data_IF_339464339631
#
_entry.id   IF_339464339631
#
_cell.length_a   1.000
_cell.length_b   1.000
_cell.length_c   1.000
_cell.angle_alpha   90.00
_cell.angle_beta   90.00
_cell.angle_gamma   90.00
#
_symmetry.space_group_name_H-M   'P 1'
#
loop_
_entity.id
_entity.type
_entity.pdbx_description
1 polymer ?
#
# COMPACT_ATOMS: atom_id res chain seq x y z
N UNK A 1 -12.86 13.53 -11.22
CA UNK A 1 -12.25 13.27 -9.94
C UNK A 1 -11.55 11.92 -9.56
N UNK A 2 -10.20 11.80 -9.19
CA UNK A 2 -10.28 10.77 -8.31
C UNK A 2 -8.73 10.50 -8.00
N UNK A 3 -7.86 9.97 -8.74
CA UNK A 3 -6.86 9.49 -8.75
C UNK A 3 -6.10 10.12 -9.05
N UNK A 4 -5.45 11.12 -7.98
CA UNK A 4 -3.51 11.55 -7.62
C UNK A 4 -2.61 10.82 -7.94
N UNK A 5 -1.89 11.27 -8.36
CA UNK A 5 -0.52 10.40 -8.27
C UNK A 5 0.19 10.40 -6.99
N UNK A 6 0.55 9.96 -6.07
CA UNK A 6 1.27 10.48 -4.87
C UNK A 6 1.79 11.68 -4.42
N UNK A 7 3.09 11.76 -5.42
CA UNK A 7 3.97 13.08 -5.25
C UNK A 7 2.71 14.31 -5.82
N UNK A 8 1.97 14.56 -6.48
CA UNK A 8 1.47 15.46 -6.46
C UNK A 8 0.08 15.54 -5.44
N UNK A 9 -0.22 14.93 -4.51
CA UNK A 9 -0.82 14.47 -3.20
C UNK A 9 -0.81 15.97 -2.31
N UNK A 10 0.27 16.39 -2.08
CA UNK A 10 0.64 17.47 -0.85
C UNK A 10 0.46 18.84 -1.58
N UNK A 11 0.79 18.79 -2.71
CA UNK A 11 0.47 20.26 -4.03
C UNK A 11 -1.03 20.13 -3.74
N UNK A 12 -2.00 18.99 -4.20
CA UNK A 12 -3.26 19.69 -3.94
C UNK A 12 -3.76 19.96 -2.84
N UNK A 13 -3.32 19.74 -1.70
CA UNK A 13 -3.83 19.79 -0.04
C UNK A 13 -3.26 21.22 0.10
N UNK A 14 -1.82 22.14 -0.09
CA UNK A 14 -1.35 22.84 -0.31
C UNK A 14 -1.90 23.95 -0.76
N UNK A 15 -2.66 24.00 -2.00
CA UNK A 15 -2.78 24.51 -2.88
C UNK A 15 -3.94 26.08 -2.29
N UNK A 16 -3.81 26.87 -2.99
CA UNK A 16 -4.89 28.03 -3.05
C UNK A 16 -5.69 27.68 -3.73
N UNK A 17 -5.90 26.80 -4.15
CA UNK A 17 -7.32 26.76 -5.19
C UNK A 17 -8.48 26.68 -3.95
N UNK A 18 -9.80 27.30 -4.49
CA UNK A 18 -10.62 27.11 -3.31
C UNK A 18 -11.57 25.66 -3.61
N UNK A 19 -10.94 24.24 -4.32
CA UNK A 19 -11.22 23.62 -4.11
C UNK A 19 -10.36 22.64 -3.85
N UNK A 20 -9.38 23.30 -3.08
CA UNK A 20 -8.16 22.34 -2.74
C UNK A 20 -8.61 21.15 -1.82
N UNK A 21 -7.74 20.03 -1.71
CA UNK A 21 -7.92 18.82 -0.70
C UNK A 21 -7.98 19.45 1.12
N UNK A 22 -9.07 19.20 1.41
CA UNK A 22 -9.35 19.74 2.87
C UNK A 22 -9.98 18.44 4.06
N UNK A 23 -10.15 17.67 3.25
CA UNK A 23 -10.44 16.41 4.56
C UNK A 23 -9.50 15.40 3.35
N UNK A 24 -9.13 14.67 4.51
CA UNK A 24 -8.50 12.99 3.94
C UNK A 24 -8.58 12.13 4.90
N UNK A 25 -9.31 10.78 4.29
CA UNK A 25 -9.25 9.34 5.10
C UNK A 25 -8.14 8.66 4.26
N UNK A 26 -7.65 8.40 6.13
CA UNK A 26 -5.77 7.52 5.53
C UNK A 26 -6.44 6.11 5.18
N UNK A 27 -7.06 4.70 5.26
CA UNK A 27 -6.69 3.23 5.62
C UNK A 27 -5.52 2.71 5.19
N UNK A 28 -4.68 2.03 6.15
CA UNK A 28 -3.59 1.07 6.43
C UNK A 28 -2.80 1.49 5.76
N UNK A 29 -1.82 3.11 5.25
CA UNK A 29 -1.41 3.86 4.88
C UNK A 29 -0.52 4.59 5.74
N UNK A 30 1.02 4.94 5.23
CA UNK A 30 1.33 5.71 6.42
C UNK A 30 2.61 7.08 5.15
N UNK A 31 1.72 7.84 4.72
CA UNK A 31 2.16 8.62 3.83
C UNK A 31 3.50 9.87 4.23
N UNK A 32 3.09 9.96 5.46
CA UNK A 32 3.50 10.83 6.31
C UNK A 32 5.35 10.28 6.31
N UNK A 33 6.02 9.29 6.29
CA UNK A 33 6.92 8.64 6.18
C UNK A 33 7.11 8.02 4.63
N UNK A 34 5.88 7.39 4.19
CA UNK A 34 6.14 6.80 3.14
C UNK A 34 6.59 7.69 1.65
N UNK A 35 5.94 8.89 1.65
CA UNK A 35 5.36 9.26 0.51
C UNK A 35 6.87 10.39 0.31
N UNK A 36 7.36 10.62 -1.01
CA UNK A 36 8.30 11.44 -1.52
C UNK A 36 8.42 12.71 -0.99
N UNK A 37 9.62 13.41 -0.44
CA UNK A 37 9.28 14.79 0.33
C UNK A 37 8.06 14.51 1.59
N UNK A 38 8.84 13.63 2.48
CA UNK A 38 8.57 13.17 3.69
C UNK A 38 7.94 14.64 4.73
N UNK A 39 8.75 15.46 4.00
CA UNK A 39 8.56 17.12 5.27
C UNK A 39 6.88 17.55 4.66
N UNK A 40 7.16 17.72 2.88
CA UNK A 40 6.09 18.66 2.19
C UNK A 40 4.86 17.47 3.09
N UNK A 41 4.53 16.11 2.52
CA UNK A 41 3.61 15.32 2.84
C UNK A 41 2.97 15.58 4.77
N UNK A 42 3.65 15.73 5.92
CA UNK A 42 4.02 16.15 7.16
C UNK A 42 3.29 17.39 6.60
N UNK A 43 3.32 18.51 6.42
CA UNK A 43 3.23 19.53 6.47
C UNK A 43 2.27 19.79 5.51
N UNK A 44 1.39 18.88 4.51
CA UNK A 44 0.19 18.95 3.27
C UNK A 44 -0.85 17.86 4.94
N UNK A 45 -0.58 16.96 5.41
CA UNK A 45 -1.28 16.61 6.48
C UNK A 45 -1.76 17.44 7.74
N UNK A 46 -0.79 18.21 8.31
CA UNK A 46 -0.79 19.32 9.48
C UNK A 46 -1.42 20.59 8.43
N UNK A 47 -1.84 20.46 7.74
CA UNK A 47 -2.99 21.69 6.84
C UNK A 47 -4.09 21.72 6.58
N UNK A 48 -4.71 20.39 6.36
CA UNK A 48 -6.30 19.60 6.38
C UNK A 48 -7.11 20.18 7.36
N UNK A 49 -8.36 20.34 7.36
CA UNK A 49 -9.10 20.42 8.24
C UNK A 49 -9.74 19.20 8.81
N UNK A 50 -9.90 18.15 8.29
CA UNK A 50 -9.76 16.75 8.67
C UNK A 50 -8.80 15.98 8.07
N UNK A 51 -8.26 14.77 9.13
CA UNK A 51 -7.53 13.56 9.02
C UNK A 51 -7.89 12.95 9.77
N UNK A 52 -8.43 11.73 8.68
CA UNK A 52 -9.08 10.62 9.77
C UNK A 52 -8.21 9.22 9.45
N UNK A 53 -7.39 8.34 10.24
CA UNK A 53 -6.69 7.41 9.74
C UNK A 53 -6.99 6.22 10.23
N UNK A 54 -7.20 5.17 9.62
CA UNK A 54 -8.11 3.78 10.04
C UNK A 54 -6.87 3.26 9.84
N UNK A 55 -6.23 2.27 11.12
CA UNK A 55 -4.51 1.76 10.91
C UNK A 55 -4.46 1.09 12.21
N UNK A 56 -3.76 -0.37 12.27
CA UNK A 56 -3.22 -1.05 13.45
C UNK A 56 -2.36 -0.44 14.04
N UNK A 57 -1.85 0.54 13.91
CA UNK A 57 -0.62 0.93 15.14
C UNK A 57 -0.83 2.93 14.98
N UNK A 58 -0.30 3.76 16.16
CA UNK A 58 0.00 4.61 16.13
C UNK A 58 1.22 5.23 14.96
N UNK A 59 0.94 4.78 13.87
CA UNK A 59 2.23 5.63 12.89
C UNK A 59 1.90 7.13 12.67
N UNK A 60 3.46 7.11 12.04
CA UNK A 60 3.25 8.70 11.74
C UNK A 60 2.25 9.84 11.36
N UNK A 61 1.52 8.86 10.07
CA UNK A 61 0.14 9.72 9.63
C UNK A 61 -0.82 9.49 11.10
N UNK A 62 -1.02 8.64 11.46
CA UNK A 62 -1.67 8.29 12.80
C UNK A 62 -1.74 9.94 13.71
N UNK A 63 -0.43 9.95 14.16
CA UNK A 63 -0.15 10.90 14.78
C UNK A 63 0.15 12.49 14.46
N UNK A 64 -0.61 12.51 13.34
CA UNK A 64 -0.76 13.91 13.09
C UNK A 64 -2.71 14.04 12.31
N UNK A 65 -3.27 13.12 12.70
CA UNK A 65 -4.55 12.69 12.68
C UNK A 65 -5.78 13.67 13.81
N UNK A 66 -6.74 14.21 12.87
CA UNK A 66 -7.57 14.12 14.03
C UNK A 66 -8.53 13.41 14.67
N UNK A 67 -8.55 12.55 14.38
CA UNK A 67 -9.41 11.29 14.73
C UNK A 67 -8.18 10.03 14.64
N UNK A 68 -8.05 8.81 14.74
CA UNK A 68 -7.43 7.49 14.86
C UNK A 68 -8.62 6.63 15.08
N UNK A 69 -9.41 5.59 14.17
CA UNK A 69 -9.87 4.86 14.21
C UNK A 69 -9.32 3.36 14.37
N UNK A 70 -8.95 2.54 15.61
CA UNK A 70 -8.25 1.40 15.37
C UNK A 70 -8.57 0.10 14.45
N UNK A 71 -8.17 -0.27 14.12
CA UNK A 71 -8.39 -1.15 12.67
C UNK A 71 -7.91 -2.57 13.80
N UNK A 72 -8.10 -3.41 13.46
CA UNK A 72 -8.32 -4.76 13.94
C UNK A 72 -6.93 -5.60 12.92
N UNK A 73 -6.11 -6.42 13.35
CA UNK A 73 -5.07 -6.60 12.65
C UNK A 73 -5.51 -7.81 11.62
N UNK A 74 -4.12 -8.07 10.58
CA UNK A 74 -4.64 -9.07 9.50
C UNK A 74 -4.86 -10.35 10.48
N UNK A 75 -4.51 -10.80 11.17
CA UNK A 75 -4.65 -11.94 12.26
C UNK A 75 -6.32 -12.50 12.94
N UNK A 76 -6.56 -11.00 13.14
CA UNK A 76 -8.07 -10.56 14.10
C UNK A 76 -9.36 -10.71 13.15
N UNK A 77 -8.93 -10.57 11.35
CA UNK A 77 -10.01 -10.45 10.55
C UNK A 77 -9.95 -11.19 9.60
N UNK A 78 -10.92 -11.34 8.78
CA UNK A 78 -11.41 -11.88 7.51
C UNK A 78 -10.60 -10.81 6.27
N UNK A 79 -9.58 -11.13 5.59
CA UNK A 79 -8.95 -10.47 4.93
C UNK A 79 -8.49 -11.42 3.31
N UNK A 80 -8.10 -11.13 2.54
CA UNK A 80 -7.72 -11.16 1.39
C UNK A 80 -6.13 -10.73 0.77
N UNK A 81 -5.63 -11.11 -0.66
CA UNK A 81 -4.46 -10.73 -0.59
C UNK A 81 -4.71 -11.07 -2.42
N UNK A 82 -4.08 -9.56 -3.01
CA UNK A 82 -4.21 -9.77 -4.63
C UNK A 82 -2.80 -9.95 -5.49
N UNK A 83 -2.02 -10.61 -4.86
CA UNK A 83 -0.62 -11.16 -5.65
C UNK A 83 -0.51 -12.04 -5.52
N UNK A 84 -1.27 -12.70 -6.25
CA UNK A 84 -1.48 -14.52 -7.14
C UNK A 84 -0.68 -14.05 -8.44
N UNK A 85 0.16 -14.66 -8.92
CA UNK A 85 0.78 -14.80 -10.01
C UNK A 85 1.10 -16.49 -10.57
N UNK A 86 -0.37 -16.55 -10.86
CA UNK A 86 -0.23 -18.75 -11.10
C UNK A 86 -1.07 -18.45 -12.57
N UNK A 87 -0.01 -19.57 -13.35
CA UNK A 87 -0.69 -19.79 -14.58
C UNK A 87 -0.83 -21.12 -14.59
N UNK A 88 -1.88 -22.21 -14.85
CA UNK A 88 -3.15 -21.78 -15.59
C UNK A 88 -3.93 -21.72 -14.65
N UNK A 89 -3.86 -22.21 -13.53
CA UNK A 89 -4.95 -22.19 -12.79
C UNK A 89 -4.71 -21.02 -11.31
N UNK A 90 -5.72 -20.12 -11.34
CA UNK A 90 -5.51 -18.93 -10.22
C UNK A 90 -5.95 -18.96 -9.30
N UNK A 91 -5.44 -18.97 -8.00
CA UNK A 91 -5.72 -19.17 -7.02
C UNK A 91 -6.92 -17.75 -5.90
N UNK A 92 -7.39 -17.83 -5.00
CA UNK A 92 -8.02 -17.12 -4.67
C UNK A 92 -7.75 -17.02 -2.76
N UNK A 93 -7.65 -16.19 -2.10
CA UNK A 93 -6.72 -16.91 -0.84
C UNK A 93 -8.04 -15.81 0.01
N UNK A 94 -8.54 -15.84 0.40
CA UNK A 94 -9.46 -15.57 1.81
C UNK A 94 -9.16 -16.18 2.91
N UNK A 95 -8.54 -15.46 3.56
CA UNK A 95 -7.65 -16.05 5.23
C UNK A 95 -8.90 -15.45 6.04
N UNK A 96 -9.51 -16.14 6.97
CA UNK A 96 -9.96 -15.87 8.24
C UNK A 96 -9.47 -15.52 9.42
N UNK A 97 -10.10 -15.08 10.21
CA UNK A 97 -9.44 -14.83 11.54
C UNK A 97 -8.76 -15.85 12.33
N UNK A 98 -7.29 -15.60 12.53
CA UNK A 98 -6.58 -17.07 13.16
C UNK A 98 -6.80 -16.30 15.08
N UNK A 99 -7.29 -15.27 15.53
CA UNK A 99 -7.59 -14.48 16.45
C UNK A 99 -8.20 -13.21 17.13
N UNK A 100 -9.17 -13.36 18.41
CA UNK A 100 -10.01 -12.56 18.13
C UNK A 100 -9.50 -11.61 18.29
N UNK A 101 -10.16 -10.45 17.56
CA UNK A 101 -10.17 -8.74 17.71
C UNK A 101 -9.60 -8.01 19.44
N UNK A 102 -8.11 -7.61 18.92
CA UNK A 102 -8.11 -7.26 20.51
C UNK A 102 -9.08 -5.63 20.83
N UNK A 103 -9.23 -6.02 22.57
CA UNK A 103 -9.74 -4.89 22.73
C UNK A 103 -10.09 -3.94 22.51
N UNK A 104 -10.67 -3.04 21.86
CA UNK A 104 -11.51 -2.02 21.42
C UNK A 104 -10.70 -1.39 19.90
N UNK A 105 -10.27 -2.85 19.04
CA UNK A 105 -10.18 -2.36 17.91
C UNK A 105 -11.48 -2.75 17.12
N UNK A 106 -11.26 -2.62 15.82
CA UNK A 106 -12.46 -3.25 14.83
C UNK A 106 -12.51 -3.41 13.56
N UNK A 107 -12.96 -4.52 12.75
CA UNK A 107 -12.62 -4.55 11.13
C UNK A 107 -12.80 -3.37 10.60
N UNK A 108 -12.29 -3.27 9.71
CA UNK A 108 -12.42 -2.06 8.22
C UNK A 108 -14.10 -1.97 7.95
N UNK A 109 -14.70 -3.54 7.96
CA UNK A 109 -16.31 -2.99 7.38
C UNK A 109 -17.13 -2.77 8.49
N UNK A 110 -16.65 -3.31 9.88
CA UNK A 110 -17.41 -2.72 11.08
C UNK A 110 -17.34 -1.22 10.86
N UNK A 111 -16.24 -0.68 11.24
CA UNK A 111 -15.76 1.13 10.85
C UNK A 111 -16.41 1.45 10.04
N UNK A 112 -16.48 1.49 8.75
CA UNK A 112 -17.39 1.89 7.71
C UNK A 112 -18.70 1.56 7.99
N UNK A 113 -19.71 0.68 8.36
CA UNK A 113 -20.80 0.36 8.65
C UNK A 113 -21.14 1.28 9.74
N UNK A 114 -20.78 1.33 10.52
CA UNK A 114 -21.08 2.46 11.89
C UNK A 114 -21.10 3.47 11.30
N UNK A 115 -19.89 4.02 10.90
CA UNK A 115 -19.65 5.22 9.88
C UNK A 115 -20.88 6.05 9.21
N UNK A 116 -21.17 5.00 8.39
CA UNK A 116 -22.69 5.09 7.33
C UNK A 116 -23.62 5.43 7.94
N UNK A 117 -23.76 4.72 9.39
CA UNK A 117 -25.01 4.60 9.77
C UNK A 117 -25.11 5.81 11.14
N UNK A 118 -23.85 6.04 11.37
CA UNK A 118 -24.12 7.30 12.24
C UNK A 118 -24.35 8.90 11.52
N UNK A 119 -23.79 8.71 10.27
CA UNK A 119 -23.76 10.03 9.31
C UNK A 119 -25.39 10.10 8.43
N UNK A 120 -26.58 8.68 9.28
CA UNK A 120 -27.34 8.61 8.75
C UNK A 120 -27.55 8.39 7.20
N UNK A 121 -26.79 7.66 5.72
CA UNK A 121 -26.89 7.44 4.90
C UNK A 121 -27.48 6.10 4.59
N UNK A 122 -27.51 5.22 5.55
CA UNK A 122 -28.56 3.93 5.57
C UNK A 122 -29.53 4.12 4.52
N UNK A 123 -30.16 3.28 3.68
CA UNK A 123 -31.55 2.66 3.71
C UNK A 123 -32.37 2.67 4.86
N UNK A 124 -33.63 2.76 4.78
CA UNK A 124 -34.16 2.68 6.04
C UNK A 124 -33.72 0.97 6.35
N UNK A 125 -34.44 0.76 8.05
CA UNK A 125 -33.96 -0.88 7.90
C UNK A 125 -34.66 -1.66 7.83
N UNK A 126 -36.08 -1.42 7.41
CA UNK A 126 -36.86 -1.99 6.81
C UNK A 126 -36.75 -2.88 5.21
N UNK A 127 -35.67 -1.46 4.41
CA UNK A 127 -35.14 -2.10 3.03
C UNK A 127 -34.10 -3.27 3.50
N UNK A 128 -33.32 -3.23 4.57
CA UNK A 128 -32.33 -4.12 4.98
C UNK A 128 -32.89 -5.21 5.63
N UNK A 129 -33.80 -5.44 6.58
CA UNK A 129 -34.75 -6.73 6.97
C UNK A 129 -34.88 -7.19 6.11
N UNK A 130 -35.81 -6.42 4.93
CA UNK A 130 -36.22 -7.75 3.68
C UNK A 130 -34.63 -8.20 2.69
N UNK A 131 -34.06 -7.23 2.94
CA UNK A 131 -32.69 -8.04 1.80
C UNK A 131 -32.34 -9.54 2.68
N UNK A 132 -31.69 -9.12 4.53
CA UNK A 132 -31.41 -9.85 5.43
C UNK A 132 -32.22 -11.34 4.97
N UNK A 133 -33.42 -10.95 4.87
CA UNK A 133 -34.53 -12.48 4.86
C UNK A 133 -34.67 -12.63 3.34
N UNK A 134 -33.93 -12.22 2.58
CA UNK A 134 -33.65 -12.80 1.28
C UNK A 134 -32.25 -13.43 1.13
N UNK A 135 -31.36 -13.07 1.54
CA UNK A 135 -30.26 -13.63 1.61
C UNK A 135 -29.88 -14.39 2.52
N UNK A 136 -30.98 -14.77 3.54
CA UNK A 136 -30.68 -16.01 4.13
C UNK A 136 -31.47 -17.38 3.46
N UNK A 137 -32.23 -16.99 2.38
CA UNK A 137 -32.22 -18.33 1.67
C UNK A 137 -32.05 -18.63 0.33
N UNK A 138 -31.73 -17.61 -0.96
CA UNK A 138 -31.28 -17.44 -1.97
C UNK A 138 -30.36 -15.87 -2.20
N UNK A 139 -29.47 -16.75 -2.54
CA UNK A 139 -27.94 -15.62 -2.76
C UNK A 139 -28.56 -14.96 -4.28
N UNK A 140 -28.62 -15.92 -5.57
CA UNK A 140 -29.54 -15.38 -6.71
C UNK A 140 -30.39 -14.14 -6.15
N UNK A 141 -31.50 -14.58 -6.05
CA UNK A 141 -32.67 -13.75 -5.39
C UNK A 141 -32.52 -12.26 -4.63
N UNK A 142 -31.30 -12.44 -3.87
CA UNK A 142 -31.26 -11.88 -2.95
C UNK A 142 -29.73 -10.22 -3.70
N UNK A 143 -29.53 -11.07 -4.89
CA UNK A 143 -28.64 -9.99 -6.10
C UNK A 143 -29.57 -9.44 -6.58
N UNK A 144 -30.93 -10.14 -7.18
CA UNK A 144 -31.73 -9.40 -7.76
C UNK A 144 -32.89 -8.25 -7.12
N UNK A 145 -32.61 -8.29 -5.98
CA UNK A 145 -33.50 -7.51 -5.23
C UNK A 145 -31.92 -6.27 -4.56
N UNK A 146 -31.22 -6.59 -4.00
CA UNK A 146 -30.08 -6.03 -4.36
C UNK A 146 -30.18 -5.08 -5.44
N UNK A 147 -29.83 -5.35 -6.49
CA UNK A 147 -29.75 -4.48 -7.55
C UNK A 147 -31.11 -3.33 -8.12
N UNK A 148 -32.17 -4.13 -7.66
CA UNK A 148 -33.44 -3.14 -7.55
C UNK A 148 -33.51 -2.41 -6.89
N UNK A 149 -32.54 -2.10 -5.54
CA UNK A 149 -32.41 -1.37 -4.45
C UNK A 149 -31.86 -0.17 -5.06
N UNK A 150 -30.27 -0.45 -5.58
CA UNK A 150 -29.81 -0.03 -6.71
C UNK A 150 -30.38 0.77 -7.35
N UNK A 151 -30.95 0.46 -8.45
CA UNK A 151 -31.67 1.01 -9.90
C UNK A 151 -32.63 1.85 -9.30
N UNK A 152 -33.38 1.52 -8.49
CA UNK A 152 -34.47 2.22 -8.00
C UNK A 152 -33.52 3.61 -7.04
N UNK A 153 -32.90 3.47 -6.50
CA UNK A 153 -31.93 4.33 -5.60
C UNK A 153 -30.73 4.54 -5.56
N UNK A 154 -30.29 4.82 -7.08
CA UNK A 154 -29.33 5.25 -7.04
C UNK A 154 -27.99 5.69 -6.47
N UNK A 155 -28.56 6.85 -5.41
CA UNK A 155 -27.60 7.19 -4.30
C UNK A 155 -26.78 6.31 -3.43
N UNK A 156 -27.41 4.73 -3.32
CA UNK A 156 -27.06 3.90 -2.58
C UNK A 156 -26.24 3.33 -3.05
N UNK A 157 -25.94 3.67 -4.34
CA UNK A 157 -24.88 2.75 -5.45
C UNK A 157 -22.96 2.88 -4.59
N UNK A 158 -22.74 4.35 -4.08
CA UNK A 158 -21.53 4.32 -3.59
C UNK A 158 -21.44 3.23 -2.32
N UNK A 159 -22.94 2.96 -1.79
CA UNK A 159 -22.74 2.13 -0.22
C UNK A 159 -22.92 0.78 -0.76
N UNK A 160 -22.70 0.25 -2.12
CA UNK A 160 -23.02 -0.97 -2.06
C UNK A 160 -22.19 -2.29 -1.26
N UNK A 161 -21.30 -1.77 -1.30
CA UNK A 161 -19.85 -2.90 -0.08
C UNK A 161 -20.57 -2.69 1.55
N UNK A 162 -21.08 -1.21 1.94
CA UNK A 162 -21.46 -0.92 3.42
C UNK A 162 -22.69 -2.01 3.05
N UNK A 163 -23.48 -1.77 2.45
CA UNK A 163 -25.06 -2.45 2.35
C UNK A 163 -25.02 -4.39 2.25
N UNK A 164 -23.78 -4.42 1.14
CA UNK A 164 -23.47 -5.99 1.16
C UNK A 164 -22.69 -6.91 2.78
N UNK A 165 -22.25 -5.94 3.21
CA UNK A 165 -22.06 -5.86 5.15
C UNK A 165 -22.92 -6.33 5.93
N UNK A 166 -24.07 -5.18 5.58
CA UNK A 166 -25.21 -4.75 6.74
C UNK A 166 -26.26 -5.94 6.31
N UNK A 167 -26.00 -6.40 4.83
CA UNK A 167 -27.33 -7.62 4.69
C UNK A 167 -26.44 -8.99 4.42
N UNK A 168 -26.07 -9.53 3.34
CA UNK A 168 -25.71 -10.72 3.59
C UNK A 168 -24.83 -10.80 3.90
N UNK A 169 -23.51 -10.28 4.28
CA UNK A 169 -22.52 -10.37 5.34
C UNK A 169 -23.13 -10.63 6.53
N UNK A 170 -24.52 -10.68 7.08
CA UNK A 170 -25.19 -11.06 8.59
C UNK A 170 -25.53 -12.80 8.01
N UNK A 171 -25.75 -13.13 7.34
CA UNK A 171 -26.02 -14.56 6.81
C UNK A 171 -24.65 -15.51 6.90
N UNK A 172 -23.27 -14.98 6.64
CA UNK A 172 -22.26 -15.82 6.90
C UNK A 172 -21.80 -15.82 7.47
N UNK A 173 -21.18 -17.13 7.83
CA UNK A 173 -20.66 -17.79 9.11
C UNK A 173 -19.47 -16.84 9.60
N UNK A 174 -19.11 -18.15 11.07
CA UNK A 174 -17.85 -17.02 11.41
C UNK A 174 -17.40 -16.01 11.55
N UNK A 175 -18.37 -14.62 11.37
CA UNK A 175 -18.08 -13.42 11.61
C UNK A 175 -16.97 -12.40 10.23
N UNK A 176 -18.05 -13.98 8.82
CA UNK A 176 -17.38 -13.46 7.70
C UNK A 176 -18.03 -12.30 6.95
N UNK A 177 -18.70 -10.96 7.54
CA UNK A 177 -19.50 -10.00 6.99
C UNK A 177 -18.75 -9.29 6.24
N UNK A 178 -17.44 -8.90 6.46
CA UNK A 178 -16.83 -7.91 5.22
C UNK A 178 -16.46 -8.92 3.98
N UNK A 179 -16.58 -10.16 4.04
CA UNK A 179 -16.16 -10.92 2.97
C UNK A 179 -17.78 -11.15 2.00
N UNK A 180 -18.73 -10.66 2.54
CA UNK A 180 -20.36 -10.64 1.46
C UNK A 180 -19.69 -9.33 0.04
N UNK A 181 -18.68 -8.67 0.22
CA UNK A 181 -18.17 -7.80 -0.84
C UNK A 181 -17.76 -8.67 -2.47
N UNK A 182 -17.55 -9.94 -2.01
CA UNK A 182 -16.34 -10.81 -3.25
C UNK A 182 -17.75 -11.49 -3.42
N UNK A 183 -19.01 -11.59 -3.25
CA UNK A 183 -19.96 -12.28 -4.35
C UNK A 183 -20.22 -11.52 -5.73
N UNK A 184 -20.42 -10.07 -6.29
CA UNK A 184 -20.42 -9.11 -6.77
C UNK A 184 -19.51 -9.60 -8.23
N UNK A 185 -18.12 -10.09 -7.35
CA UNK A 185 -16.57 -9.91 -8.12
C UNK A 185 -17.12 -11.63 -8.73
N UNK A 186 -17.11 -12.72 -7.79
CA UNK A 186 -17.48 -13.97 -8.01
C UNK A 186 -18.64 -14.39 -9.39
N UNK A 187 -19.72 -13.24 -9.36
CA UNK A 187 -20.56 -13.18 -10.34
C UNK A 187 -19.89 -12.80 -11.61
N UNK A 188 -19.27 -11.52 -11.68
CA UNK A 188 -18.59 -11.52 -12.82
C UNK A 188 -17.67 -11.98 -13.07
N UNK A 189 -17.11 -12.26 -12.50
CA UNK A 189 -15.88 -13.80 -13.31
C UNK A 189 -16.52 -14.64 -13.92
N UNK A 190 -17.73 -15.18 -13.26
CA UNK A 190 -18.57 -16.28 -13.99
C UNK A 190 -19.23 -15.72 -14.78
N UNK A 191 -19.67 -14.89 -15.18
CA UNK A 191 -20.18 -14.26 -16.63
C UNK A 191 -19.03 -14.18 -17.40
N UNK A 192 -17.66 -13.24 -17.28
CA UNK A 192 -16.51 -13.18 -18.12
C UNK A 192 -15.79 -14.64 -18.70
N UNK A 193 -15.94 -15.46 -17.78
CA UNK A 193 -15.05 -16.59 -17.99
C UNK A 193 -15.44 -17.73 -17.44
N UNK A 194 -16.71 -18.12 -17.88
CA UNK A 194 -17.71 -19.28 -17.43
C UNK A 194 -16.67 -20.44 -17.48
N UNK A 195 -16.09 -21.03 -19.04
CA UNK A 195 -15.83 -22.42 -18.76
C UNK A 195 -14.65 -22.43 -17.86
N UNK A 196 -13.74 -21.02 -17.85
CA UNK A 196 -12.42 -20.95 -16.72
C UNK A 196 -12.68 -21.41 -15.39
N UNK A 197 -14.16 -20.76 -14.83
CA UNK A 197 -14.69 -20.95 -13.29
C UNK A 197 -15.31 -22.20 -13.53
N UNK A 198 -16.16 -22.92 -14.43
CA UNK A 198 -16.45 -24.16 -14.40
C UNK A 198 -14.85 -25.17 -13.99
N UNK A 199 -14.02 -24.87 -14.87
CA UNK A 199 -12.69 -25.82 -14.24
C UNK A 199 -12.16 -25.47 -13.32
N UNK A 200 -12.51 -24.53 -12.82
CA UNK A 200 -11.30 -24.32 -11.65
C UNK A 200 -12.27 -25.23 -10.30
N UNK A 201 -13.68 -25.22 -9.98
CA UNK A 201 -14.26 -25.36 -8.86
C UNK A 201 -15.67 -26.56 -9.27
N UNK A 202 -15.12 -27.06 -10.66
CA UNK A 202 -15.89 -28.37 -10.75
C UNK A 202 -17.33 -28.49 -10.97
N UNK A 203 -17.77 -27.38 -12.00
CA UNK A 203 -18.97 -27.54 -11.97
C UNK A 203 -18.92 -27.28 -14.01
N UNK A 204 -20.64 -26.26 -14.53
CA UNK A 204 -20.77 -26.65 -15.78
C UNK A 204 -20.91 -24.64 -16.08
N UNK A 205 -20.17 -24.04 -17.40
CA UNK A 205 -20.15 -23.43 -17.84
C UNK A 205 -21.93 -22.59 -17.94
N UNK A 206 -22.68 -22.86 -18.26
CA UNK A 206 -23.85 -22.44 -18.35
C UNK A 206 -24.72 -22.28 -17.29
N UNK A 207 -24.24 -22.51 -16.13
CA UNK A 207 -24.57 -22.80 -14.91
C UNK A 207 -25.14 -21.42 -14.27
N UNK A 208 -26.47 -20.86 -14.02
CA UNK A 208 -26.44 -19.66 -13.60
C UNK A 208 -26.17 -19.18 -12.17
N UNK A 209 -26.23 -20.40 -11.54
CA UNK A 209 -25.66 -20.49 -10.18
C UNK A 209 -24.14 -20.48 -10.37
N UNK A 210 -23.20 -20.26 -10.81
CA UNK A 210 -21.93 -20.67 -10.65
C UNK A 210 -20.90 -19.88 -10.14
N UNK A 211 -21.59 -18.25 -10.49
CA UNK A 211 -20.39 -17.47 -9.36
C UNK A 211 -21.12 -17.55 -8.05
N UNK A 212 -22.34 -18.04 -7.49
CA UNK A 212 -23.08 -18.07 -6.47
C UNK A 212 -21.75 -19.47 -5.89
N UNK A 213 -22.01 -20.55 -6.73
CA UNK A 213 -21.05 -21.51 -6.43
C UNK A 213 -19.99 -20.95 -5.96
N UNK A 214 -19.08 -20.69 -6.59
CA UNK A 214 -17.29 -20.04 -6.85
C UNK A 214 -17.68 -18.95 -5.03
N UNK A 215 -18.70 -18.06 -5.16
CA UNK A 215 -18.61 -17.30 -4.03
C UNK A 215 -19.04 -18.44 -2.43
N UNK A 216 -19.60 -19.61 -2.46
CA UNK A 216 -19.53 -20.15 -1.40
C UNK A 216 -18.12 -20.78 -0.91
N UNK A 217 -17.68 -21.46 -2.32
CA UNK A 217 -16.48 -22.28 -2.11
C UNK A 217 -15.64 -21.34 -1.69
N UNK A 218 -15.16 -20.01 -2.15
CA UNK A 218 -14.27 -19.56 -1.48
C UNK A 218 -14.62 -18.92 0.13
N UNK A 219 -15.86 -18.95 0.38
CA UNK A 219 -16.24 -18.85 1.85
C UNK A 219 -15.81 -19.76 3.04
N UNK A 220 -16.10 -21.35 1.99
CA UNK A 220 -16.43 -22.26 2.86
C UNK A 220 -14.86 -22.88 2.87
N UNK A 221 -13.29 -22.41 2.33
CA UNK A 221 -12.62 -23.09 2.52
C UNK A 221 -11.60 -22.17 3.02
N UNK A 222 -10.56 -22.94 3.88
CA UNK A 222 -9.24 -22.34 4.83
C UNK A 222 -8.07 -22.36 3.93
N UNK A 223 -8.32 -22.65 3.06
CA UNK A 223 -6.93 -22.37 2.07
C UNK A 223 -7.26 -21.87 0.59
N UNK A 224 -6.35 -21.42 0.10
CA UNK A 224 -6.41 -20.75 -1.26
C UNK A 224 -7.08 -21.40 -1.90
N UNK A 225 -8.53 -21.02 -3.09
CA UNK A 225 -9.36 -21.57 -3.68
C UNK A 225 -8.97 -21.42 -5.19
N UNK A 226 -9.11 -22.13 -6.11
CA UNK A 226 -9.30 -22.49 -7.59
C UNK A 226 -9.99 -21.17 -7.89
N UNK A 227 -10.07 -20.32 -8.62
CA UNK A 227 -11.38 -19.45 -9.31
C UNK A 227 -11.22 -19.57 -10.66
N UNK A 228 -10.31 -19.37 -11.17
CA UNK A 228 -10.06 -20.04 -12.41
C UNK A 228 -9.26 -20.98 -13.07
N UNK A 229 -9.28 -21.72 -14.15
CA UNK A 229 -8.36 -22.36 -14.65
C UNK A 229 -8.49 -22.29 -16.42
N UNK A 230 -7.45 -21.30 -16.76
CA UNK A 230 -6.94 -20.77 -18.19
C UNK A 230 -6.25 -21.71 -19.26
N UNK A 231 -6.87 -21.90 -20.60
CA UNK A 231 -5.75 -22.52 -21.49
C UNK A 231 -5.06 -21.16 -21.93
N UNK A 232 -3.70 -21.11 -22.80
CA UNK A 232 -3.12 -21.00 -23.71
C UNK A 232 -3.62 -19.73 -24.44
N UNK A 233 -5.18 -20.32 -24.88
CA UNK A 233 -5.73 -20.23 -26.21
C UNK A 233 -6.40 -18.46 -25.50
N UNK A 234 -6.71 -18.99 -24.20
CA UNK A 234 -7.11 -17.78 -23.35
C UNK A 234 -6.37 -16.24 -23.50
N UNK A 235 -5.45 -16.38 -23.66
CA UNK A 235 -4.53 -15.55 -23.05
C UNK A 235 -4.44 -14.08 -23.93
N UNK A 236 -4.66 -14.62 -25.50
CA UNK A 236 -4.83 -13.40 -26.41
C UNK A 236 -6.50 -12.60 -26.35
N UNK A 237 -7.60 -13.43 -25.69
CA UNK A 237 -8.36 -12.98 -25.46
C UNK A 237 -8.49 -11.70 -24.35
N UNK A 238 -7.93 -11.73 -23.53
CA UNK A 238 -7.72 -10.40 -22.24
C UNK A 238 -6.83 -9.17 -22.50
N UNK A 239 -6.32 -9.20 -24.04
CA UNK A 239 -5.89 -8.25 -24.77
C UNK A 239 -7.19 -7.36 -25.40
N UNK A 240 -7.28 -5.77 -24.45
CA UNK A 240 -8.19 -5.23 -24.15
C UNK A 240 -8.84 -4.79 -25.63
N UNK A 241 -7.43 -4.25 -26.34
CA UNK A 241 -7.41 -4.10 -27.99
C UNK A 241 -8.46 -4.65 -29.17
N UNK A 242 -9.52 -3.96 -29.84
CA UNK A 242 -10.30 -4.77 -30.17
C UNK A 242 -9.59 -5.61 -31.21
N UNK A 243 -8.64 -5.39 -31.72
CA UNK A 243 -7.59 -6.63 -32.61
C UNK A 243 -6.76 -7.99 -31.66
N UNK A 244 -7.38 -7.66 -30.33
CA UNK A 244 -6.59 -8.67 -29.43
C UNK A 244 -4.94 -8.71 -29.93
N UNK A 245 -3.97 -7.90 -30.22
CA UNK A 245 -2.84 -7.78 -30.07
C UNK A 245 -2.38 -6.29 -29.04
N UNK A 246 -0.63 -6.95 -28.95
CA UNK A 246 0.32 -6.32 -28.17
C UNK A 246 0.57 -5.16 -28.91
N UNK A 247 0.74 -3.86 -28.47
CA UNK A 247 0.81 -2.48 -28.97
C UNK A 247 2.04 -2.40 -28.65
N UNK A 248 3.23 -2.87 -29.76
CA UNK A 248 4.52 -2.51 -29.46
C UNK A 248 5.17 -1.13 -29.94
N UNK A 249 4.23 -0.13 -30.39
CA UNK A 249 4.81 1.34 -31.12
C UNK A 249 3.93 1.59 -30.02
N UNK A 250 3.97 2.88 -28.94
CA UNK A 250 3.31 3.80 -28.57
C UNK A 250 3.51 5.07 -29.17
N UNK A 251 3.08 5.57 -30.49
CA UNK A 251 3.04 6.98 -31.00
C UNK A 251 3.79 7.89 -30.02
N UNK A 252 3.11 8.36 -28.99
CA UNK A 252 3.69 9.23 -28.63
C UNK A 252 4.73 8.84 -27.62
N UNK A 253 5.38 7.99 -27.42
CA UNK A 253 6.60 7.45 -26.26
C UNK A 253 7.50 7.51 -27.78
N UNK A 254 7.59 7.32 -28.79
CA UNK A 254 8.35 7.30 -30.15
C UNK A 254 8.70 8.69 -30.44
N UNK A 255 7.89 9.53 -30.42
CA UNK A 255 8.32 10.66 -30.52
C UNK A 255 8.83 11.39 -29.04
N UNK A 256 8.91 11.33 -28.05
CA UNK A 256 9.48 11.65 -26.85
C UNK A 256 10.90 10.83 -26.91
N UNK A 257 10.98 10.01 -27.93
CA UNK A 257 12.58 9.16 -27.46
C UNK A 257 13.14 9.66 -28.75
N UNK A 258 12.21 9.90 -29.45
CA UNK A 258 12.95 11.16 -30.79
C UNK A 258 13.80 12.24 -30.46
N UNK A 259 13.19 13.25 -29.46
CA UNK A 259 13.98 13.84 -28.64
C UNK A 259 14.72 14.06 -27.50
N UNK A 260 15.16 12.89 -26.96
CA UNK A 260 16.48 12.89 -26.32
C UNK A 260 17.31 12.95 -27.60
N UNK A 261 18.29 13.57 -26.23
CA UNK A 261 19.92 14.05 -26.57
C UNK A 261 20.64 13.26 -25.62
N UNK A 262 21.39 11.94 -25.72
CA UNK A 262 22.15 11.47 -25.18
C UNK A 262 23.51 12.71 -24.85
N UNK A 263 23.80 12.95 -25.66
CA UNK A 263 25.43 13.94 -25.29
C UNK A 263 25.17 15.25 -24.49
N UNK A 264 23.86 15.15 -24.37
CA UNK A 264 23.14 16.92 -23.58
C UNK A 264 23.43 16.06 -21.81
N UNK A 265 23.48 14.21 -22.09
CA UNK A 265 22.42 14.17 -20.36
C UNK A 265 24.06 13.64 -19.62
N UNK A 266 24.66 14.76 -18.85
CA UNK A 266 25.47 14.66 -18.07
C UNK A 266 25.33 14.46 -16.36
N UNK A 267 25.89 13.68 -15.45
CA UNK A 267 25.82 13.94 -14.27
C UNK A 267 26.20 15.49 -13.62
N UNK A 268 25.30 15.92 -13.08
CA UNK A 268 25.44 17.21 -12.00
C UNK A 268 26.66 16.85 -11.14
N UNK A 269 27.97 17.91 -11.54
CA UNK A 269 29.01 17.49 -10.64
C UNK A 269 28.61 17.92 -9.36
N UNK A 270 27.56 18.17 -8.60
CA UNK A 270 27.65 18.64 -7.70
C UNK A 270 26.84 17.36 -6.31
N UNK A 271 26.15 16.65 -7.35
CA UNK A 271 25.82 15.06 -7.08
C UNK A 271 25.98 13.94 -7.70
N UNK A 272 27.46 13.67 -7.62
CA UNK A 272 28.42 12.70 -8.54
C UNK A 272 27.40 11.47 -8.13
N UNK A 273 26.90 11.19 -7.35
CA UNK A 273 26.69 9.66 -6.75
C UNK A 273 24.96 9.49 -7.41
N UNK A 274 24.31 8.42 -7.79
CA UNK A 274 23.48 7.23 -7.62
C UNK A 274 22.91 6.76 -6.83
N UNK A 275 21.94 7.37 -6.26
CA UNK A 275 21.36 6.69 -4.37
C UNK A 275 20.25 5.88 -5.52
N UNK A 276 20.16 4.69 -5.16
CA UNK A 276 18.83 3.75 -4.88
C UNK A 276 18.11 4.48 -3.76
N UNK A 277 17.30 5.29 -3.50
CA UNK A 277 16.32 5.03 -2.70
C UNK A 277 15.44 3.82 -2.04
N UNK A 278 15.40 3.42 -0.96
CA UNK A 278 14.46 1.91 -1.36
C UNK A 278 15.01 0.61 -1.87
N UNK A 279 15.99 0.45 -1.68
CA UNK A 279 17.09 -1.23 -2.14
C UNK A 279 16.21 -2.01 -1.25
N UNK A 280 15.69 -3.20 -1.96
CA UNK A 280 14.65 -4.22 -1.10
C UNK A 280 16.05 -4.94 -0.66
N UNK A 281 15.89 -5.41 1.03
CA UNK A 281 17.04 -6.74 1.29
C UNK A 281 16.08 -7.63 1.99
N UNK A 282 16.76 -8.79 2.33
CA UNK A 282 16.26 -9.84 2.89
C UNK A 282 15.59 -9.64 3.85
N UNK A 283 15.67 -8.45 4.69
CA UNK A 283 15.38 -7.80 6.05
C UNK A 283 14.66 -6.81 6.01
N UNK A 284 13.99 -6.47 4.95
CA UNK A 284 12.94 -5.18 4.66
C UNK A 284 11.56 -5.77 4.92
N UNK A 285 10.66 -5.67 5.44
CA UNK A 285 9.53 -5.75 6.13
C UNK A 285 8.85 -4.30 5.68
N UNK A 286 7.54 -4.58 5.42
CA UNK A 286 6.60 -3.46 5.33
C UNK A 286 6.29 -2.67 6.40
N UNK A 287 5.93 -0.79 6.58
CA UNK A 287 5.99 -0.81 7.65
C UNK A 287 4.81 -1.12 8.75
N UNK A 288 3.80 -2.37 8.69
CA UNK A 288 3.19 -3.03 9.68
C UNK A 288 4.08 -3.84 10.62
N UNK A 289 5.19 -4.26 10.31
CA UNK A 289 6.42 -4.55 11.45
C UNK A 289 6.53 -3.32 12.16
N UNK A 290 6.44 -2.78 13.11
CA UNK A 290 6.93 -1.73 13.93
C UNK A 290 8.40 -1.83 14.52
N UNK A 291 8.07 -2.87 15.60
CA UNK A 291 8.94 -3.41 16.49
C UNK A 291 10.62 -3.85 15.66
N UNK A 292 11.85 -2.96 16.00
CA UNK A 292 12.64 -2.72 15.76
C UNK A 292 13.47 -4.32 16.03
N UNK A 293 12.94 -4.76 16.96
CA UNK A 293 13.74 -6.23 17.24
C UNK A 293 13.59 -7.34 15.91
N UNK A 294 12.64 -6.96 15.22
CA UNK A 294 12.51 -8.22 14.68
C UNK A 294 13.51 -8.11 13.59
N UNK A 295 14.15 -7.11 13.33
CA UNK A 295 15.71 -7.03 12.41
C UNK A 295 16.94 -8.15 13.26
N UNK A 296 17.20 -8.79 12.19
CA UNK A 296 18.19 -9.23 12.89
C UNK A 296 19.43 -9.19 12.32
N UNK A 297 19.65 -8.36 11.31
CA UNK A 297 20.76 -7.78 10.59
C UNK A 297 20.55 -6.77 10.13
N UNK A 298 21.41 -5.52 10.12
CA UNK A 298 21.01 -4.50 9.28
C UNK A 298 20.42 -3.39 10.75
N UNK A 299 20.83 -2.99 11.87
CA UNK A 299 20.01 -2.84 13.01
C UNK A 299 19.72 -0.86 12.37
N UNK A 300 20.81 -0.48 11.36
CA UNK A 300 20.33 0.55 11.28
C UNK A 300 20.23 1.58 10.11
N UNK A 301 20.10 0.19 9.13
CA UNK A 301 19.78 0.63 8.13
C UNK A 301 20.93 0.88 7.03
N UNK A 302 22.35 0.59 6.97
CA UNK A 302 23.44 1.12 6.55
C UNK A 302 23.30 1.40 4.83
N UNK A 303 24.10 2.52 4.53
CA UNK A 303 24.23 3.27 3.39
C UNK A 303 25.01 1.72 2.50
N UNK A 304 24.77 0.94 1.70
CA UNK A 304 25.80 0.39 0.56
C UNK A 304 26.37 1.34 -0.19
N UNK A 305 27.67 0.85 -0.26
CA UNK A 305 28.45 1.67 -1.22
C UNK A 305 29.76 1.14 -1.27
N UNK A 306 30.36 1.00 -2.05
CA UNK A 306 31.48 0.25 -3.33
C UNK A 306 32.67 0.99 -2.22
N UNK A 307 33.81 -0.13 -1.64
CA UNK A 307 34.91 0.38 -0.76
C UNK A 307 35.85 1.56 -1.34
N UNK A 308 36.22 1.20 -2.49
CA UNK A 308 36.72 2.06 -3.45
C UNK A 308 36.22 3.74 -2.81
N UNK A 309 34.89 4.23 -3.44
CA UNK A 309 34.16 5.18 -3.01
C UNK A 309 34.49 5.63 -1.51
N UNK A 310 33.91 4.68 -0.48
CA UNK A 310 34.14 4.92 0.86
C UNK A 310 35.36 5.48 0.97
N UNK A 311 36.28 4.63 0.73
CA UNK A 311 37.77 5.01 0.56
C UNK A 311 38.41 6.44 0.30
N UNK A 312 38.07 6.65 -0.86
CA UNK A 312 37.89 7.95 -1.63
C UNK A 312 37.13 9.14 -0.53
N UNK A 313 36.26 8.76 0.09
CA UNK A 313 35.57 9.99 0.91
C UNK A 313 36.07 10.05 2.11
N UNK A 314 37.29 8.80 2.63
CA UNK A 314 37.96 8.81 3.42
C UNK A 314 37.04 8.13 5.19
N UNK A 315 35.88 7.53 4.39
CA UNK A 315 34.98 6.34 5.51
C UNK A 315 35.95 5.03 5.84
N UNK A 316 35.21 4.81 7.21
CA UNK A 316 35.44 3.28 6.86
C UNK A 316 34.15 3.03 7.08
N UNK A 317 34.04 1.26 6.93
CA UNK A 317 32.57 0.34 6.96
C UNK A 317 32.69 0.47 8.66
N UNK A 318 31.47 0.41 8.50
CA UNK A 318 30.44 0.54 9.64
C UNK A 318 30.65 2.31 10.83
N UNK A 319 31.62 2.86 9.74
CA UNK A 319 31.19 4.29 10.48
C UNK A 319 30.13 4.87 9.27
N UNK A 320 29.65 6.78 9.68
CA UNK A 320 28.56 7.36 9.43
C UNK A 320 29.24 8.13 8.40
N UNK A 321 28.23 8.08 7.21
CA UNK A 321 28.36 9.12 6.38
C UNK A 321 27.39 10.17 5.95
N UNK A 322 27.43 10.95 5.45
CA UNK A 322 26.21 11.90 4.78
C UNK A 322 25.43 11.82 3.75
N UNK A 323 24.82 11.64 3.63
CA UNK A 323 24.01 11.49 1.92
C UNK A 323 23.27 12.57 2.04
N UNK A 324 23.49 13.44 0.68
CA UNK A 324 22.63 14.95 0.31
C UNK A 324 22.21 14.82 -1.14
N UNK A 325 21.09 15.58 -0.98
CA UNK A 325 20.33 15.36 -2.26
C UNK A 325 19.88 17.20 -2.75
N UNK A 326 19.53 16.90 -3.20
CA UNK A 326 18.77 18.36 -3.69
C UNK A 326 17.88 18.81 -3.15
N UNK A 327 16.82 17.66 -2.07
CA UNK A 327 15.94 17.74 -1.34
C UNK A 327 16.28 18.07 0.05
N UNK A 328 17.50 17.22 0.41
CA UNK A 328 17.89 17.22 1.72
C UNK A 328 19.29 16.57 2.41
N UNK A 329 19.37 16.41 3.35
CA UNK A 329 20.69 15.10 3.86
C UNK A 329 20.03 14.42 4.90
N UNK A 330 20.76 13.15 5.04
CA UNK A 330 20.71 12.56 6.12
C UNK A 330 22.43 11.73 6.54
N UNK A 331 22.35 11.59 7.68
CA UNK A 331 23.39 10.37 8.32
C UNK A 331 22.94 9.13 8.52
N UNK A 332 24.13 8.22 7.59
CA UNK A 332 23.34 6.66 7.48
C UNK A 332 25.01 6.07 7.85
N UNK A 333 24.87 5.05 8.23
CA UNK A 333 26.04 3.88 9.09
C UNK A 333 26.42 3.23 7.59
N UNK A 334 28.13 3.91 7.06
CA UNK A 334 28.16 2.77 5.80
C UNK A 334 28.22 1.26 5.88
N UNK A 335 28.32 1.20 4.89
CA UNK A 335 28.25 -0.40 4.77
C UNK A 335 28.90 -1.05 3.22
N UNK A 336 30.10 -1.18 3.13
CA UNK A 336 30.72 -1.36 2.29
C UNK A 336 30.35 -2.88 1.92
N UNK A 337 30.09 -2.47 0.83
CA UNK A 337 29.84 -3.49 -0.92
C UNK A 337 29.95 -3.53 -2.09
N UNK A 338 31.21 -4.25 -2.33
CA UNK A 338 31.92 -4.71 -3.19
C UNK A 338 31.14 -4.94 -4.57
N UNK A 339 29.81 -5.37 -4.82
CA UNK A 339 29.05 -5.39 -5.43
C UNK A 339 28.28 -4.77 -5.96
N UNK A 340 28.21 -3.39 -5.25
CA UNK A 340 27.46 -2.08 -5.33
C UNK A 340 28.80 -1.17 -6.43
N UNK A 341 27.42 -0.79 -7.37
CA UNK A 341 28.57 -0.45 -8.58
C UNK A 341 29.32 1.12 -8.00
N UNK A 342 30.63 1.30 -8.54
CA UNK A 342 30.88 2.84 -8.59
C UNK A 342 30.87 4.00 -8.22
N UNK A 343 30.45 4.85 -7.87
CA UNK A 343 29.50 6.08 -7.98
C UNK A 343 27.50 5.56 -7.94
N UNK A 344 27.38 5.14 -6.99
CA UNK A 344 26.13 4.84 -6.94
C UNK A 344 26.40 4.18 -5.06
N UNK A 345 25.46 4.40 -4.37
CA UNK A 345 25.12 3.84 -3.71
C UNK A 345 23.42 3.28 -2.94
N UNK A 346 23.23 2.91 -1.84
CA UNK A 346 21.86 2.31 -2.08
C UNK A 346 21.53 2.42 -0.33
N UNK A 347 19.98 3.15 -0.01
CA UNK A 347 19.39 3.15 1.46
C UNK A 347 18.09 1.87 1.69
N UNK A 348 18.08 1.45 2.24
CA UNK A 348 17.21 0.18 1.99
C UNK A 348 15.89 0.76 2.29
N UNK A 349 14.75 0.23 2.05
CA UNK A 349 13.11 0.77 2.51
C UNK A 349 12.97 0.22 3.43
N UNK A 350 11.88 0.64 4.35
CA UNK A 350 11.01 0.05 5.68
C UNK A 350 11.87 0.64 6.67
N UNK A 351 12.37 1.77 6.81
CA UNK A 351 13.20 2.32 8.07
C UNK A 351 12.79 3.65 8.04
N UNK A 352 13.00 4.43 9.10
CA UNK A 352 12.86 5.87 9.18
C UNK A 352 11.26 5.82 10.16
N UNK A 353 10.94 4.40 10.80
CA UNK A 353 9.93 4.60 11.29
C UNK A 353 9.92 4.76 13.22
N UNK A 354 8.79 5.63 13.98
CA UNK A 354 9.25 5.91 15.32
C UNK A 354 8.94 4.92 16.13
N UNK A 355 9.51 4.30 17.02
CA UNK A 355 9.70 3.62 18.14
C UNK A 355 9.26 4.41 19.51
N UNK A 356 8.60 3.49 19.88
CA UNK A 356 8.54 4.09 21.67
C UNK A 356 9.64 3.66 22.12
N UNK A 357 9.84 4.41 23.54
CA UNK A 357 10.97 4.23 24.39
C UNK A 357 10.39 4.04 25.30
N UNK A 358 10.76 3.55 26.68
CA UNK A 358 10.18 3.12 27.76
C UNK A 358 10.04 4.26 28.24
N UNK A 359 10.55 5.36 28.19
CA UNK A 359 9.80 6.68 29.19
C UNK A 359 9.02 7.63 28.24
N UNK A 360 8.38 7.07 27.26
CA UNK A 360 7.04 7.40 26.06
C UNK A 360 7.34 8.35 25.31
N UNK A 361 9.01 8.79 25.50
CA UNK A 361 9.73 9.76 23.94
C UNK A 361 9.37 8.57 22.92
N UNK A 362 9.72 9.18 21.85
CA UNK A 362 10.13 8.22 20.32
C UNK A 362 11.37 8.53 19.82
N UNK A 363 11.63 7.66 19.51
CA UNK A 363 13.14 7.58 18.66
C UNK A 363 12.62 7.12 16.98
N UNK A 364 13.51 7.23 16.40
CA UNK A 364 13.14 7.15 14.48
C UNK A 364 14.51 5.92 14.11
N UNK A 365 13.84 5.13 14.16
CA UNK A 365 14.78 3.46 13.84
C UNK A 365 15.17 3.92 12.42
N UNK A 366 16.78 4.03 12.01
CA UNK A 366 17.27 3.72 10.68
C UNK A 366 16.96 5.01 9.89
N UNK A 367 17.09 5.36 8.69
CA UNK A 367 17.50 6.53 7.64
C UNK A 367 15.52 6.57 7.55
N UNK A 368 15.36 7.78 7.14
CA UNK A 368 14.28 8.17 6.54
C UNK A 368 14.47 8.47 5.00
N UNK A 369 15.02 7.68 4.21
CA UNK A 369 14.74 7.55 2.76
C UNK A 369 14.38 8.99 2.16
N UNK A 370 12.88 8.87 2.44
CA UNK A 370 12.20 9.86 1.43
C UNK A 370 11.86 11.11 2.21
N UNK A 371 12.98 11.85 2.49
CA UNK A 371 13.65 13.15 3.09
C UNK A 371 14.77 13.64 2.45
N UNK A 372 14.80 12.55 1.51
CA UNK A 372 16.14 12.87 0.18
C UNK A 372 15.41 12.98 -0.93
N UNK A 373 14.06 12.15 -1.30
CA UNK A 373 13.77 12.14 -2.32
C UNK A 373 12.88 13.29 -3.05
N UNK A 374 12.76 13.88 -4.31
CA UNK A 374 11.97 15.11 -4.56
C UNK A 374 10.42 14.83 -4.89
N UNK A 375 9.66 15.13 -4.72
CA UNK A 375 8.02 15.05 -5.25
C UNK A 375 7.91 16.04 -6.48
N UNK A 376 8.61 16.56 -6.38
CA UNK A 376 8.46 16.98 -7.96
C UNK A 376 9.25 17.07 -9.23
N UNK A 377 10.53 15.64 -9.02
CA UNK A 377 10.98 15.30 -9.84
C UNK A 377 10.13 13.90 -9.84
N UNK A 378 9.48 13.91 -11.06
CA UNK A 378 8.61 12.85 -10.87
C UNK A 378 8.10 12.59 -12.59
N UNK A 379 7.81 11.45 -13.21
CA UNK A 379 7.09 10.78 -14.54
C UNK A 379 6.63 11.91 -14.82
N UNK A 380 6.02 12.48 -16.21
CA UNK A 380 5.28 13.42 -16.25
C UNK A 380 4.11 12.55 -16.85
N UNK A 381 3.87 11.08 -16.64
CA UNK A 381 2.47 10.85 -17.37
C UNK A 381 1.71 10.25 -15.89
N UNK A 382 2.91 9.37 -15.47
CA UNK A 382 2.33 8.78 -13.84
C UNK A 382 2.66 9.54 -12.61
N UNK A 383 3.81 10.36 -13.26
CA UNK A 383 3.53 10.83 -11.35
C UNK A 383 4.62 10.26 -10.10
N UNK A 384 5.37 8.90 -10.41
CA UNK A 384 5.82 8.38 -9.83
C UNK A 384 7.21 8.71 -9.64
N UNK A 385 8.34 9.46 -8.78
CA UNK A 385 9.17 9.72 -7.91
C UNK A 385 10.81 9.20 -8.72
N UNK A 386 11.70 9.17 -9.35
CA UNK A 386 12.73 8.54 -9.79
C UNK A 386 13.29 7.45 -8.61
N UNK A 387 13.37 7.17 -8.07
CA UNK A 387 13.52 6.09 -6.83
C UNK A 387 15.22 5.69 -7.01
N UNK A 388 15.53 5.11 -8.19
CA UNK A 388 16.30 4.56 -8.42
C UNK A 388 17.59 5.19 -9.07
N UNK A 389 17.00 6.67 -9.35
CA UNK A 389 18.22 7.48 -10.09
C UNK A 389 18.32 8.86 -9.53
N UNK A 390 18.23 8.91 -8.02
CA UNK A 390 18.20 9.83 -7.31
C UNK A 390 19.74 10.82 -7.42
N UNK A 391 19.98 11.56 -7.64
CA UNK A 391 21.18 12.58 -8.15
C UNK A 391 21.77 12.87 -6.10
N UNK A 392 23.36 12.58 -5.95
CA UNK A 392 23.20 12.11 -4.37
C UNK A 392 25.11 12.73 -4.26
N UNK A 393 25.11 13.25 -3.32
CA UNK A 393 26.50 13.89 -2.77
C UNK A 393 26.51 13.14 -1.48
N UNK A 394 28.38 12.40 -1.57
CA UNK A 394 28.60 11.77 0.16
C UNK A 394 29.60 12.49 0.66
N UNK A 395 29.15 12.85 1.76
CA UNK A 395 30.86 13.26 2.66
C UNK A 395 31.23 12.96 3.74
N UNK A 396 31.99 12.75 4.50
CA UNK A 396 32.10 12.55 5.75
C UNK A 396 31.02 13.19 6.81
N UNK A 397 30.82 12.58 7.62
CA UNK A 397 29.78 12.93 8.80
C UNK A 397 30.98 14.04 9.84
N UNK A 398 30.21 15.46 10.04
CA UNK A 398 30.84 15.76 11.29
C UNK A 398 30.96 15.29 12.17
N UNK A 399 31.44 15.46 13.46
CA UNK A 399 31.35 15.37 14.97
C UNK A 399 29.94 14.86 15.63
N UNK A 400 29.18 16.11 15.40
CA UNK A 400 28.11 16.59 15.71
C UNK A 400 26.70 15.56 15.02
N UNK A 401 27.20 15.43 13.78
CA UNK A 401 26.16 14.62 13.13
C UNK A 401 26.82 12.81 13.29
N UNK A 402 27.60 12.71 13.44
CA UNK A 402 28.27 11.28 14.28
C UNK A 402 27.63 11.22 15.35
N UNK A 403 27.80 12.42 16.52
CA UNK A 403 27.53 11.82 18.10
C UNK A 403 26.17 11.67 18.01
N UNK A 404 24.98 12.35 17.18
CA UNK A 404 23.84 12.36 16.91
C UNK A 404 22.60 11.22 16.60
N UNK A 405 23.85 10.60 15.60
CA UNK A 405 23.41 9.48 14.65
C UNK A 405 24.04 8.38 15.48
N UNK A 406 24.59 8.16 16.55
CA UNK A 406 25.43 6.95 17.20
C UNK A 406 24.18 7.10 18.80
N UNK A 407 23.79 8.46 19.30
CA UNK A 407 23.06 8.70 20.32
C UNK A 407 21.46 7.94 19.49
N UNK A 408 21.35 8.13 18.40
CA UNK A 408 19.81 8.14 17.64
C UNK A 408 20.12 5.98 18.02
N UNK A 409 21.09 5.50 17.67
CA UNK A 409 21.34 3.96 17.33
C UNK A 409 21.13 3.58 18.61
N UNK A 410 21.57 3.74 19.26
CA UNK A 410 21.59 3.44 21.09
C UNK A 410 20.42 3.25 21.40
N UNK A 411 19.78 4.35 21.51
CA UNK A 411 18.91 4.82 21.60
C UNK A 411 17.45 3.45 21.23
N UNK A 412 17.81 3.28 19.79
CA UNK A 412 16.88 2.51 19.50
C UNK A 412 17.47 1.17 19.96
N UNK A 413 18.44 0.59 19.89
CA UNK A 413 19.09 -0.60 20.60
C UNK A 413 18.78 -1.00 22.25
N UNK A 414 18.28 0.18 23.00
CA UNK A 414 17.76 -0.03 24.19
C UNK A 414 16.22 0.05 23.85
N UNK A 415 15.39 0.36 22.90
CA UNK A 415 14.36 -0.28 22.32
C UNK A 415 14.62 -1.31 22.21
N UNK A 416 15.31 -2.16 20.99
CA UNK A 416 15.34 -3.73 21.16
C UNK A 416 15.73 -4.62 21.94
N UNK A 417 16.31 -3.98 23.23
CA UNK A 417 16.54 -4.87 24.14
C UNK A 417 15.85 -5.05 24.98
N UNK A 418 14.66 -3.57 25.44
CA UNK A 418 13.59 -4.14 26.11
C UNK A 418 12.31 -4.52 25.86
N UNK A 419 12.46 -5.54 24.71
CA UNK A 419 11.13 -5.84 24.05
C UNK A 419 11.57 -7.17 24.44
#
# INVERSE_FOLDING_TARGET
AGLYPPNRFPAEILSDHPERLRAVFVDSSNPANTGSDSAKFEAALKALDLLVVVDVAMTETARLADYVLPASSQYEKWEFTLFQFEFPTNYFHLRAPLLPPLPGTKPEPQIYTEMAAALGILPPESALDNLREVAATDKGAFMSAFGTLLKTNSKYAPLAPVLLTLTLGQTLSDGASGAAALLPGCLRVAKEHPAAVARAIGGKADDPALGVALFDRIIDSRSGTPFTVHEVEDVFGFIRHPDQKIRLAIPELLDWLLELDPASDSADPKYPFILFAGQRRSFNANQIMRAPAWRKSDPDGGLAIHPDDLDALGGTDGGWVTVETRRGQLTARAQADDRQRRGSVALPHGYGMDVAEANGARVVAGPRINTLTDSADCDPIAAPPPHKTVAAALRRSSNEEVVAAEDQSRRVQAVVAAS
#
